data_IF_709133898100
#
_entry.id   IF_709133898100
#
_cell.length_a   1.000
_cell.length_b   1.000
_cell.length_c   1.000
_cell.angle_alpha   90.00
_cell.angle_beta   90.00
_cell.angle_gamma   90.00
#
_symmetry.space_group_name_H-M   'P 1'
#
loop_
_entity.id
_entity.type
_entity.pdbx_description
1 polymer ?
#
# COMPACT_ATOMS: atom_id res chain seq x y z
N UNK A 1 10.38 -12.82 17.06
CA UNK A 1 9.24 -12.76 16.10
C UNK A 1 9.59 -13.46 14.76
N UNK A 2 8.84 -14.35 14.10
CA UNK A 2 9.58 -15.34 12.75
C UNK A 2 9.12 -14.23 11.72
N UNK A 3 10.13 -14.38 10.66
CA UNK A 3 9.61 -13.90 9.14
C UNK A 3 7.75 -14.09 8.76
N UNK A 4 7.51 -14.87 9.36
CA UNK A 4 5.43 -15.57 9.05
C UNK A 4 4.87 -14.25 9.73
N UNK A 5 5.25 -14.21 11.07
CA UNK A 5 4.75 -13.46 11.60
C UNK A 5 4.78 -12.12 11.70
N UNK A 6 5.84 -11.39 10.84
CA UNK A 6 5.42 -10.51 10.23
C UNK A 6 5.19 -9.94 8.98
N UNK A 7 5.12 -10.84 8.09
CA UNK A 7 4.23 -10.95 6.98
C UNK A 7 2.78 -11.34 7.67
N UNK A 8 2.25 -11.79 8.08
CA UNK A 8 0.93 -11.92 9.03
C UNK A 8 0.62 -10.13 9.52
N UNK A 9 1.14 -10.08 9.96
CA UNK A 9 0.92 -8.66 10.62
C UNK A 9 0.69 -7.38 9.19
N UNK A 10 1.81 -7.57 8.81
CA UNK A 10 1.93 -6.54 7.58
C UNK A 10 0.73 -6.83 6.68
N UNK A 11 0.00 -7.81 6.23
CA UNK A 11 -1.03 -8.51 5.54
C UNK A 11 -2.30 -8.05 5.95
N UNK A 12 -2.31 -7.96 7.84
CA UNK A 12 -3.37 -7.24 8.41
C UNK A 12 -4.02 -5.73 8.63
N UNK A 13 -2.40 -5.60 8.56
CA UNK A 13 -2.25 -3.69 8.65
C UNK A 13 -2.47 -3.13 7.00
N UNK A 14 -2.59 -4.12 5.99
CA UNK A 14 -2.84 -3.66 4.78
C UNK A 14 -4.02 -4.18 3.88
N UNK A 15 -5.41 -3.49 4.47
CA UNK A 15 -6.60 -3.87 3.97
C UNK A 15 -6.44 -3.24 2.47
N UNK A 16 -6.13 -1.87 2.06
CA UNK A 16 -6.26 -1.12 0.72
C UNK A 16 -4.96 -0.75 0.37
N UNK A 17 -4.52 -0.43 -0.69
CA UNK A 17 -3.32 0.31 -1.31
C UNK A 17 -2.71 1.00 -0.60
N UNK A 18 -3.35 1.92 -0.21
CA UNK A 18 -3.44 3.51 0.73
C UNK A 18 -2.50 2.61 2.18
N UNK A 19 -3.07 1.42 2.63
CA UNK A 19 -2.71 1.14 3.85
C UNK A 19 -1.63 0.40 3.69
N UNK A 20 -1.10 -0.50 2.79
CA UNK A 20 0.08 -1.25 2.29
C UNK A 20 1.16 -0.19 2.11
N UNK A 21 0.86 0.85 1.59
CA UNK A 21 1.79 1.95 0.88
C UNK A 21 2.42 2.80 2.72
N UNK A 22 1.33 3.01 3.68
CA UNK A 22 1.19 3.20 4.83
C UNK A 22 2.31 2.64 5.71
N UNK A 23 1.89 1.50 5.62
CA UNK A 23 2.52 0.12 6.63
C UNK A 23 4.13 -0.27 5.99
N UNK A 24 4.09 0.10 5.18
CA UNK A 24 5.70 -0.27 4.18
C UNK A 24 6.61 1.07 4.75
N UNK A 25 5.86 2.27 4.44
CA UNK A 25 6.78 3.90 4.72
C UNK A 25 7.21 3.38 6.39
N UNK A 26 6.10 2.83 7.32
CA UNK A 26 6.27 3.16 9.22
C UNK A 26 6.90 2.17 9.22
N UNK A 27 7.81 0.55 8.01
CA UNK A 27 8.25 -0.06 8.97
C UNK A 27 10.09 0.50 8.08
N UNK A 28 9.56 0.71 6.83
CA UNK A 28 11.17 1.49 6.33
C UNK A 28 11.53 2.70 7.38
N UNK A 29 10.85 3.43 7.86
CA UNK A 29 11.43 4.47 9.02
C UNK A 29 12.00 3.87 10.19
N UNK A 30 11.29 2.73 10.77
CA UNK A 30 11.25 2.00 11.71
C UNK A 30 12.57 1.78 11.52
N UNK A 31 13.00 1.25 10.10
CA UNK A 31 14.75 0.38 9.88
C UNK A 31 15.63 2.22 9.28
N UNK A 32 15.34 2.91 9.62
CA UNK A 32 16.21 4.43 9.59
C UNK A 32 15.63 5.01 8.23
N UNK A 33 15.26 4.63 6.84
CA UNK A 33 14.93 5.32 6.07
C UNK A 33 14.81 6.33 6.22
N UNK A 34 14.91 7.71 4.99
CA UNK A 34 14.64 9.06 5.38
C UNK A 34 13.19 9.38 4.73
N UNK A 35 12.29 10.06 4.77
CA UNK A 35 10.97 10.40 3.62
C UNK A 35 11.73 11.51 2.80
N UNK A 36 11.50 11.52 1.34
CA UNK A 36 11.97 12.16 0.52
C UNK A 36 10.44 13.12 0.07
N UNK A 37 9.82 14.11 -0.11
CA UNK A 37 8.96 14.39 -1.04
C UNK A 37 9.25 14.82 -2.55
N UNK A 38 8.35 13.99 -3.64
CA UNK A 38 8.44 14.03 -4.41
C UNK A 38 8.87 15.56 -5.30
N UNK A 39 8.34 16.27 -4.70
CA UNK A 39 8.67 17.46 -5.82
C UNK A 39 9.23 18.58 -5.13
N UNK A 40 10.37 17.75 -4.27
CA UNK A 40 11.26 19.14 -3.64
C UNK A 40 12.56 18.16 -4.44
N UNK A 41 13.74 19.04 -4.39
CA UNK A 41 14.93 18.76 -4.65
C UNK A 41 15.78 17.73 -3.61
N UNK A 42 16.46 16.87 -4.19
CA UNK A 42 16.74 15.78 -3.27
C UNK A 42 18.39 15.97 -2.89
N UNK A 43 18.61 16.27 -1.75
CA UNK A 43 20.09 16.37 -1.51
C UNK A 43 20.61 15.09 -0.78
N UNK A 44 20.43 14.04 -1.51
CA UNK A 44 21.36 12.64 -1.50
C UNK A 44 22.52 12.44 -1.17
N UNK A 45 23.03 11.55 -0.09
CA UNK A 45 24.04 10.78 1.17
C UNK A 45 24.67 9.95 0.30
N UNK A 46 25.64 9.64 0.35
CA UNK A 46 26.28 8.43 0.02
C UNK A 46 26.15 7.63 1.22
N UNK A 47 25.35 6.30 0.71
CA UNK A 47 24.68 5.24 1.90
C UNK A 47 23.65 5.52 2.41
N UNK A 48 22.87 6.62 2.07
CA UNK A 48 21.47 6.83 2.55
C UNK A 48 20.88 6.16 2.33
N UNK A 49 19.89 5.81 3.31
CA UNK A 49 18.36 4.94 2.95
C UNK A 49 17.66 5.94 2.65
N UNK A 50 16.73 5.97 1.57
CA UNK A 50 15.72 6.73 1.76
C UNK A 50 14.24 6.33 0.91
N UNK A 51 13.13 6.60 1.06
CA UNK A 51 11.89 6.31 0.22
C UNK A 51 11.24 7.76 -0.26
N UNK A 52 10.30 7.35 -1.14
CA UNK A 52 9.00 8.42 -1.20
C UNK A 52 8.18 7.77 -1.79
N UNK A 53 6.88 8.51 -1.85
CA UNK A 53 5.17 7.89 -1.89
C UNK A 53 4.45 8.62 -2.95
N UNK A 54 3.99 7.92 -3.57
CA UNK A 54 2.98 8.65 -4.90
C UNK A 54 1.52 8.58 -4.49
N UNK A 55 0.53 9.67 -4.54
CA UNK A 55 -1.26 9.40 -4.23
C UNK A 55 -1.15 8.09 -2.75
N UNK A 56 -0.25 8.44 -2.04
CA UNK A 56 -0.04 7.50 -1.00
C UNK A 56 -0.50 6.19 -0.89
N UNK A 57 -0.28 5.77 -2.46
CA UNK A 57 -0.41 3.96 -2.58
C UNK A 57 0.25 3.28 -3.71
N UNK A 58 1.57 3.99 -3.44
CA UNK A 58 2.53 3.68 -4.53
C UNK A 58 3.69 4.40 -3.58
N UNK A 59 4.76 3.52 -3.49
CA UNK A 59 6.33 3.77 -2.80
C UNK A 59 7.45 3.22 -3.45
N UNK A 60 8.70 4.01 -3.49
CA UNK A 60 9.85 3.79 -3.95
C UNK A 60 11.06 3.57 -2.36
N UNK A 61 11.79 2.40 -2.33
CA UNK A 61 12.29 2.93 -1.06
C UNK A 61 14.23 2.40 -1.87
N UNK A 62 14.80 2.98 -1.76
CA UNK A 62 16.07 2.74 -2.07
C UNK A 62 17.56 3.00 -1.32
N UNK A 63 18.50 2.57 -1.32
CA UNK A 63 20.00 2.49 -0.45
C UNK A 63 21.03 3.12 -1.36
N UNK A 64 21.67 4.30 -1.31
CA UNK A 64 22.45 4.78 -2.40
C UNK A 64 23.87 3.78 -1.76
N UNK A 65 24.76 3.30 -2.86
CA UNK A 65 26.11 2.68 -2.38
C UNK A 65 26.96 4.09 -1.29
N UNK A 66 28.10 3.17 -1.13
CA UNK A 66 28.92 4.15 0.16
C UNK A 66 29.99 4.43 -1.16
N UNK A 67 29.94 3.82 -2.21
CA UNK A 67 31.10 4.47 -3.16
C UNK A 67 30.01 4.15 -4.94
N UNK A 68 31.05 4.08 -5.40
CA UNK A 68 30.91 4.09 -7.21
C UNK A 68 29.54 3.02 -7.07
N UNK A 69 28.26 3.21 -8.00
CA UNK A 69 27.83 1.95 -7.96
C UNK A 69 27.99 1.07 -9.31
N UNK A 70 28.47 -0.21 -8.89
CA UNK A 70 28.42 -1.18 -10.10
C UNK A 70 26.77 -1.77 -10.67
N UNK A 71 26.31 -1.21 -10.40
CA UNK A 71 24.97 -2.00 -10.97
C UNK A 71 23.43 -1.35 -9.99
N UNK A 72 22.62 -2.28 -10.80
CA UNK A 72 21.44 -1.79 -9.39
C UNK A 72 20.95 -3.43 -9.15
N UNK A 73 19.85 -3.31 -8.30
CA UNK A 73 19.04 -4.45 -7.47
C UNK A 73 17.83 -4.35 -7.10
N UNK A 74 17.57 -4.93 -8.33
CA UNK A 74 15.66 -4.03 -7.97
C UNK A 74 14.45 -5.34 -7.59
N UNK A 75 13.69 -5.07 -6.68
CA UNK A 75 12.20 -6.20 -6.58
C UNK A 75 11.19 -4.22 -6.71
N UNK A 76 10.16 -5.52 -7.30
CA UNK A 76 8.91 -4.84 -7.57
C UNK A 76 7.94 -6.12 -6.94
N UNK A 77 6.92 -5.23 -6.29
CA UNK A 77 5.68 -5.68 -6.31
C UNK A 77 4.44 -4.52 -6.45
N UNK A 78 2.94 -5.40 -6.79
CA UNK A 78 1.91 -4.27 -6.91
C UNK A 78 1.28 -4.31 -5.23
N UNK A 79 1.00 -3.06 -4.93
CA UNK A 79 0.50 -2.83 -3.78
C UNK A 79 -0.80 -2.93 -3.52
N UNK A 80 -1.62 -3.02 -4.57
CA UNK A 80 -3.77 -3.43 -4.78
C UNK A 80 -3.46 -4.90 -4.75
N UNK A 81 -5.15 -5.24 -4.75
CA UNK A 81 -5.64 -6.40 -4.98
C UNK A 81 -7.26 -6.41 -5.12
N UNK A 82 -7.64 -7.53 -6.33
CA UNK A 82 -9.21 -6.98 -6.49
C UNK A 82 -9.70 -6.99 -5.51
N UNK A 83 -10.33 -5.79 -5.61
CA UNK A 83 -11.65 -5.17 -4.46
C UNK A 83 -12.82 -5.15 -5.06
N UNK A 84 -13.72 -3.84 -4.47
CA UNK A 84 -14.69 -3.38 -4.71
C UNK A 84 -14.58 -1.97 -4.31
N UNK A 85 -15.15 -1.12 -4.88
CA UNK A 85 -14.36 0.51 -4.45
C UNK A 85 -15.83 0.62 -4.66
N UNK A 86 -15.88 1.53 -3.38
CA UNK A 86 -17.51 2.72 -2.69
C UNK A 86 -17.36 3.81 -3.91
N UNK A 87 -18.26 3.81 -4.26
CA UNK A 87 -18.68 5.23 -5.71
C UNK A 87 -18.63 6.60 -4.66
N UNK A 88 -17.91 7.61 -4.99
CA UNK A 88 -18.46 8.70 -4.46
C UNK A 88 -19.81 8.73 -3.91
N UNK A 89 -21.08 8.98 -4.17
CA UNK A 89 -22.23 9.05 -3.87
C UNK A 89 -22.64 7.08 -3.79
N UNK A 90 -22.43 6.78 -2.76
CA UNK A 90 -22.37 5.54 -2.73
C UNK A 90 -23.76 5.16 -1.71
N UNK A 91 -24.46 6.11 -0.93
CA UNK A 91 -25.60 5.46 -0.08
C UNK A 91 -26.46 5.50 -0.86
N UNK A 92 -26.95 4.51 -1.35
CA UNK A 92 -28.38 4.09 -1.63
C UNK A 92 -29.27 3.75 -0.21
N UNK A 93 -30.78 3.83 -0.16
CA UNK A 93 -31.30 3.14 0.73
C UNK A 93 -32.80 3.55 1.09
N UNK A 94 -33.21 2.76 1.75
CA UNK A 94 -34.95 2.85 2.21
C UNK A 94 -35.11 2.70 3.75
N UNK A 95 -36.27 2.59 4.35
CA UNK A 95 -36.27 2.22 5.95
C UNK A 95 -36.00 1.42 6.32
N UNK A 96 -35.45 0.08 5.34
CA UNK A 96 -35.73 -1.00 5.81
C UNK A 96 -33.98 -1.57 5.48
N UNK A 97 -32.89 -0.88 4.52
CA UNK A 97 -31.83 -1.12 4.19
C UNK A 97 -30.71 0.17 3.62
N UNK A 98 -30.01 0.14 4.14
CA UNK A 98 -28.70 0.97 3.63
C UNK A 98 -27.48 -0.39 2.59
N UNK A 99 -27.73 0.61 1.34
CA UNK A 99 -27.20 -0.04 0.16
C UNK A 99 -25.60 0.58 0.04
N UNK A 100 -24.11 0.47 -0.35
CA UNK A 100 -23.50 0.71 -0.88
C UNK A 100 -23.26 0.37 -1.96
N UNK A 101 -23.05 1.56 -2.86
CA UNK A 101 -22.70 1.56 -4.36
C UNK A 101 -21.57 1.55 -4.48
N UNK A 102 -21.32 0.30 -5.29
CA UNK A 102 -19.77 -0.38 -5.41
C UNK A 102 -18.98 -0.35 -7.13
N UNK A 103 -18.17 -0.27 -7.39
CA UNK A 103 -17.29 -0.93 -8.65
C UNK A 103 -16.46 -1.92 -8.37
N UNK A 104 -16.53 -2.98 -9.35
CA UNK A 104 -15.33 -4.14 -9.27
C UNK A 104 -14.17 -3.22 -9.77
N UNK A 105 -12.90 -3.28 -9.22
CA UNK A 105 -11.68 -3.13 -9.74
C UNK A 105 -10.66 -4.87 -9.37
N UNK A 106 -10.75 -4.64 -10.93
CA UNK A 106 -9.19 -6.05 -11.07
C UNK A 106 -10.15 -7.31 -11.58
N UNK A 107 -9.13 -8.29 -11.56
CA UNK A 107 -9.69 -9.47 -11.94
C UNK A 107 -10.38 -10.50 -10.85
N UNK A 108 -11.82 -10.43 -10.02
CA UNK A 108 -11.95 -11.34 -9.04
C UNK A 108 -13.03 -12.55 -9.27
N UNK A 109 -12.90 -12.97 -8.35
CA UNK A 109 -14.08 -14.12 -8.05
C UNK A 109 -15.08 -14.27 -7.51
N UNK A 110 -15.98 -13.34 -7.98
CA UNK A 110 -17.13 -12.55 -7.20
C UNK A 110 -17.79 -13.84 -6.10
N UNK A 111 -17.82 -14.88 -6.61
CA UNK A 111 -18.35 -15.63 -6.14
C UNK A 111 -17.94 -16.40 -4.72
N UNK A 112 -16.74 -15.91 -4.17
CA UNK A 112 -15.90 -15.99 -2.90
C UNK A 112 -16.22 -14.56 -1.82
N UNK A 113 -16.97 -13.69 -2.72
CA UNK A 113 -17.50 -11.78 -2.08
C UNK A 113 -18.65 -12.38 -1.86
N UNK A 114 -19.89 -12.63 -2.39
CA UNK A 114 -21.27 -12.78 -2.12
C UNK A 114 -22.09 -13.35 -1.00
N UNK A 115 -21.26 -14.57 -0.54
CA UNK A 115 -21.73 -15.53 0.55
C UNK A 115 -21.09 -15.12 1.99
N UNK A 116 -20.64 -14.03 2.41
CA UNK A 116 -19.57 -13.78 3.16
C UNK A 116 -19.79 -12.16 4.31
N UNK A 117 -19.53 -11.77 5.09
CA UNK A 117 -19.74 -10.61 5.48
C UNK A 117 -17.73 -9.96 4.84
N UNK A 118 -18.46 -8.59 4.83
CA UNK A 118 -17.08 -7.74 3.87
C UNK A 118 -16.70 -6.86 5.01
N UNK A 119 -16.09 -6.19 4.81
CA UNK A 119 -15.52 -5.25 5.87
C UNK A 119 -14.92 -3.62 4.72
N UNK A 120 -15.36 -2.87 5.24
CA UNK A 120 -14.65 -1.37 4.57
C UNK A 120 -13.59 -0.62 5.34
N UNK A 121 -12.81 -0.26 4.01
CA UNK A 121 -10.98 0.25 4.55
C UNK A 121 -10.98 1.37 3.42
N UNK A 122 -10.87 2.23 4.53
CA UNK A 122 -10.27 3.75 4.16
C UNK A 122 -9.77 4.97 5.05
#
# INVERSE_FOLDING_TARGET
MQTTDKLMEYIQDSPSPYHAAAAAAARLEAAGFTRLEESAPWALSSGQCCYTTRNQSSLIAFRLPGGTPEGWRMTAAHSDSPTFYVKNDALEGDKRYVRLAVEGYGGMNCASWLDRPLTVAG
#
